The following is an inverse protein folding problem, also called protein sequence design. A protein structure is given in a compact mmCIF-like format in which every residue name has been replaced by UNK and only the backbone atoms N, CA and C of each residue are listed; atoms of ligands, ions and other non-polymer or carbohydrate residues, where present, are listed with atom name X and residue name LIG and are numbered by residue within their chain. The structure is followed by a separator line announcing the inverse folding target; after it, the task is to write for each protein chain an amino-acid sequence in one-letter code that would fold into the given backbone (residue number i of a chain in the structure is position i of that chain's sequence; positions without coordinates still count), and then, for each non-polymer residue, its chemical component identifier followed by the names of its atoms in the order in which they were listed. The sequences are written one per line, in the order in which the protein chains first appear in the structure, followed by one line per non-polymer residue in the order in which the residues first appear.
data_IF_050193904706
#
_entry.id   IF_050193904706
#
_cell.length_a   1.000
_cell.length_b   1.000
_cell.length_c   1.000
_cell.angle_alpha   90.00
_cell.angle_beta   90.00
_cell.angle_gamma   90.00
#
_symmetry.space_group_name_H-M   'P 1'
#
loop_
_entity.id
_entity.type
_entity.pdbx_description
1 polymer ?
#
# COMPACT_ATOMS: atom_id res chain seq x y z
N UNK A 1 -7.10 14.41 5.85
CA UNK A 1 -6.21 13.22 6.03
C UNK A 1 -6.49 11.81 5.88
N UNK A 2 -7.72 11.33 6.56
CA UNK A 2 -8.19 10.34 6.32
C UNK A 2 -8.43 9.68 5.31
N UNK A 3 -9.08 10.56 4.62
CA UNK A 3 -9.30 10.14 2.85
C UNK A 3 -8.61 9.93 1.86
N UNK A 4 -7.16 10.55 2.43
CA UNK A 4 -6.04 10.61 1.12
C UNK A 4 -5.17 9.18 1.39
N UNK A 5 -4.91 8.65 3.32
CA UNK A 5 -4.71 7.34 3.25
C UNK A 5 -5.60 6.22 2.67
N UNK A 6 -6.57 6.35 2.97
CA UNK A 6 -7.61 5.43 2.08
C UNK A 6 -7.22 5.28 0.73
N UNK A 7 -7.50 6.69 -0.09
CA UNK A 7 -7.17 6.43 -1.53
C UNK A 7 -5.65 5.79 -2.00
N UNK A 8 -4.82 6.23 -1.21
CA UNK A 8 -3.62 5.49 -1.63
C UNK A 8 -3.63 4.04 -1.31
N UNK A 9 -4.12 3.81 -0.04
CA UNK A 9 -4.70 1.91 -0.37
C UNK A 9 -4.91 1.87 -1.02
N UNK A 10 -6.38 2.30 -1.96
CA UNK A 10 -7.17 1.65 -2.75
C UNK A 10 -6.34 1.77 -4.10
N UNK A 11 -5.67 2.73 -4.52
CA UNK A 11 -5.01 2.93 -5.78
C UNK A 11 -3.68 2.06 -5.40
N UNK A 12 -3.36 1.70 -4.66
CA UNK A 12 -2.06 0.61 -4.42
C UNK A 12 -2.03 -1.00 -4.56
N UNK A 13 -3.37 -1.42 -4.06
CA UNK A 13 -3.92 -2.64 -4.47
C UNK A 13 -4.56 -3.26 -5.05
N UNK A 14 -5.67 -1.59 -5.68
CA UNK A 14 -6.63 -2.23 -6.81
C UNK A 14 -6.54 -2.10 -8.22
N UNK A 15 -5.70 -0.56 -8.18
CA UNK A 15 -5.62 0.26 -9.66
C UNK A 15 -4.42 0.05 -10.52
N UNK A 16 -2.77 -0.20 -8.81
CA UNK A 16 -2.10 -0.67 -9.67
C UNK A 16 -2.00 -1.92 -10.02
N UNK A 17 -2.62 -2.66 -9.42
CA UNK A 17 -2.35 -4.54 -9.65
C UNK A 17 -2.06 -4.75 -11.42
N UNK A 18 -3.15 -4.28 -12.05
CA UNK A 18 -3.07 -4.22 -13.94
C UNK A 18 -2.08 -3.89 -14.80
N UNK A 19 -1.31 -2.42 -13.77
CA UNK A 19 -0.40 -2.24 -14.40
C UNK A 19 1.05 -3.00 -14.14
N UNK A 20 1.11 -3.34 -12.60
CA UNK A 20 2.18 -4.08 -12.14
C UNK A 20 2.66 -5.25 -11.94
N UNK A 21 1.31 -6.42 -12.55
CA UNK A 21 1.18 -7.53 -12.76
C UNK A 21 1.89 -8.09 -14.54
N UNK A 22 3.43 -7.80 -14.13
CA UNK A 22 4.16 -7.96 -15.78
C UNK A 22 5.50 -8.29 -14.71
N UNK A 23 5.78 -9.57 -15.69
CA UNK A 23 7.02 -10.48 -15.30
C UNK A 23 8.26 -9.36 -15.23
N UNK A 24 8.55 -8.42 -16.49
CA UNK A 24 9.58 -7.92 -16.52
C UNK A 24 8.86 -6.19 -16.09
N UNK A 25 9.66 -5.16 -15.13
CA UNK A 25 11.41 -6.01 -14.91
C UNK A 25 10.83 -6.74 -13.76
N UNK A 26 12.55 -7.15 -13.57
CA UNK A 26 12.82 -7.67 -12.31
C UNK A 26 13.19 -7.23 -11.03
N UNK A 27 13.25 -7.35 -9.94
CA UNK A 27 13.49 -6.56 -8.47
C UNK A 27 14.28 -7.69 -7.77
N UNK A 28 15.44 -6.81 -7.60
CA UNK A 28 15.68 -8.07 -6.60
C UNK A 28 16.12 -9.71 -7.32
N UNK A 29 16.02 -9.74 -8.21
CA UNK A 29 15.72 -11.13 -9.25
C UNK A 29 14.48 -11.99 -8.67
N UNK A 30 13.18 -10.58 -8.28
CA UNK A 30 12.33 -11.27 -8.04
C UNK A 30 11.18 -10.54 -9.09
N UNK A 31 9.63 -11.21 -9.97
CA UNK A 31 9.18 -10.22 -10.43
C UNK A 31 8.74 -9.03 -10.04
N UNK A 32 8.85 -7.72 -10.79
CA UNK A 32 8.16 -6.48 -10.19
C UNK A 32 6.67 -6.82 -9.34
N UNK A 33 5.95 -7.55 -9.89
CA UNK A 33 4.78 -7.77 -9.08
C UNK A 33 4.96 -8.06 -7.86
N UNK A 34 5.94 -9.36 -7.66
CA UNK A 34 6.25 -10.07 -6.50
C UNK A 34 7.02 -8.84 -5.07
N UNK A 35 7.51 -8.42 -6.04
CA UNK A 35 8.29 -6.89 -4.64
C UNK A 35 7.31 -5.80 -4.15
N UNK A 36 6.33 -5.68 -5.25
CA UNK A 36 5.19 -4.52 -4.95
C UNK A 36 4.48 -5.35 -4.09
N UNK A 37 4.08 -6.72 -3.95
CA UNK A 37 3.13 -6.81 -2.94
C UNK A 37 3.23 -6.98 -1.32
N UNK A 38 5.14 -7.35 -1.73
CA UNK A 38 5.93 -7.34 -0.36
C UNK A 38 6.26 -5.92 0.52
N UNK A 39 6.56 -4.74 -0.69
CA UNK A 39 6.10 -3.39 -0.12
C UNK A 39 4.82 -3.38 0.58
N UNK A 40 4.14 -3.37 0.06
CA UNK A 40 2.41 -3.11 0.55
C UNK A 40 2.03 -4.03 1.67
N UNK A 41 2.60 -5.46 1.91
CA UNK A 41 2.46 -6.27 3.12
C UNK A 41 3.44 -5.06 4.45
N UNK A 42 3.93 -4.55 4.25
CA UNK A 42 4.69 -3.75 5.16
C UNK A 42 3.77 -2.48 5.72
N UNK A 43 3.65 -1.36 3.94
CA UNK A 43 2.71 -0.06 3.90
C UNK A 43 1.55 -0.30 4.50
N UNK A 44 0.59 -1.42 4.72
CA UNK A 44 -0.45 -1.33 4.76
C UNK A 44 -1.02 -1.49 5.78
N UNK A 45 -0.08 -1.74 6.96
CA UNK A 45 -0.37 -2.19 8.50
C UNK A 45 0.47 -0.64 8.86
N UNK A 46 0.89 0.01 8.26
CA UNK A 46 1.36 1.38 8.86
C UNK A 46 0.63 2.18 8.29
N UNK A 47 0.10 2.54 7.08
CA UNK A 47 -0.58 2.92 6.66
C UNK A 47 -2.24 3.18 7.99
N UNK A 48 -2.72 1.56 8.09
CA UNK A 48 -4.16 1.57 8.88
C UNK A 48 -3.71 2.05 10.32
N UNK A 49 -2.30 1.65 10.83
CA UNK A 49 -1.71 2.14 12.49
C UNK A 49 -1.91 3.45 12.37
N UNK A 50 -1.64 4.46 11.31
CA UNK A 50 -1.43 6.01 11.20
C UNK A 50 -2.86 6.34 11.50
N UNK A 51 -3.56 5.92 10.69
CA UNK A 51 -5.48 6.07 10.66
C UNK A 51 -5.91 5.93 12.50
N UNK A 52 -5.74 5.04 12.63
CA UNK A 52 -5.65 4.31 13.92
C UNK A 52 -5.52 5.78 14.93
N UNK A 53 -4.33 6.10 15.01
CA UNK A 53 -3.39 6.79 15.50
C UNK A 53 -3.94 8.31 15.68
N UNK A 54 -4.27 8.69 14.70
CA UNK A 54 -5.30 9.57 14.09
C UNK A 54 -6.64 9.87 14.47
N UNK A 55 -7.48 8.86 14.67
CA UNK A 55 -8.74 9.07 15.60
C UNK A 55 -8.62 8.50 16.65
N UNK A 56 -7.55 8.13 17.58
CA UNK A 56 -7.19 8.36 18.68
C UNK A 56 -7.17 9.58 19.07
N UNK A 57 -5.90 10.00 18.66
CA UNK A 57 -5.97 11.64 19.13
C UNK A 57 -6.96 12.56 18.94
N UNK A 58 -8.06 12.63 17.86
CA UNK A 58 -9.16 12.94 17.78
C UNK A 58 -10.36 13.15 18.82
N UNK A 59 -10.47 12.03 19.02
CA UNK A 59 -11.10 11.21 20.04
C UNK A 59 -10.75 11.37 21.44
N UNK A 60 -9.77 12.19 21.66
CA UNK A 60 -9.58 12.54 23.15
C UNK A 60 -9.66 14.56 22.95
#
# INVERSE_FOLDING_TARGET
MRILLLVIMLVGNLVAVPFVNTIHPTVLGMPFFLFWVLIWMIITPLLTWWIYAMDKAEKR
#
